data_IF_775650157711
#
_entry.id   IF_775650157711
#
_cell.length_a   1.000
_cell.length_b   1.000
_cell.length_c   1.000
_cell.angle_alpha   90.00
_cell.angle_beta   90.00
_cell.angle_gamma   90.00
#
_symmetry.space_group_name_H-M   'P 1'
#
loop_
_entity.id
_entity.type
_entity.pdbx_description
1 polymer ?
#
# COMPACT_ATOMS: atom_id res chain seq x y z
N UNK A 1 -36.87 13.01 -21.20
CA UNK A 1 -36.53 12.00 -21.28
C UNK A 1 -35.30 11.53 -20.54
N UNK A 2 -34.73 10.88 -19.62
CA UNK A 2 -33.55 11.21 -18.59
C UNK A 2 -32.82 9.65 -18.64
N UNK A 3 -31.96 9.91 -19.58
CA UNK A 3 -31.18 8.32 -19.55
C UNK A 3 -30.41 8.53 -18.35
N UNK A 4 -30.07 7.78 -17.32
CA UNK A 4 -29.34 7.26 -16.70
C UNK A 4 -29.00 5.98 -17.23
N UNK A 5 -27.45 5.49 -16.50
CA UNK A 5 -27.15 4.06 -16.60
C UNK A 5 -26.12 4.25 -17.72
N UNK A 6 -24.69 4.04 -17.37
CA UNK A 6 -23.76 2.85 -17.10
C UNK A 6 -22.56 3.50 -16.00
N UNK A 7 -21.95 3.38 -15.04
CA UNK A 7 -20.54 3.09 -14.88
C UNK A 7 -19.79 2.31 -15.92
N UNK A 8 -19.35 2.94 -16.63
CA UNK A 8 -18.30 2.14 -17.53
C UNK A 8 -17.35 0.95 -16.89
N UNK A 9 -17.56 0.49 -16.47
CA UNK A 9 -16.70 -0.53 -15.52
C UNK A 9 -15.41 -1.19 -16.07
N UNK A 10 -14.57 -0.67 -17.01
CA UNK A 10 -13.67 -1.57 -17.95
C UNK A 10 -12.95 -2.50 -16.92
N UNK A 11 -13.59 -3.73 -17.44
CA UNK A 11 -12.89 -5.17 -16.89
C UNK A 11 -11.40 -5.02 -17.21
N UNK A 12 -10.74 -4.36 -16.42
CA UNK A 12 -9.37 -4.72 -16.59
C UNK A 12 -8.86 -5.62 -15.55
N UNK A 13 -8.43 -6.84 -16.32
CA UNK A 13 -7.39 -7.60 -16.21
C UNK A 13 -5.96 -7.16 -15.69
N UNK A 14 -6.46 -6.95 -14.31
CA UNK A 14 -4.98 -6.09 -13.99
C UNK A 14 -4.66 -7.15 -13.34
N UNK A 15 -3.39 -7.95 -13.83
CA UNK A 15 -2.96 -9.03 -13.15
C UNK A 15 -2.15 -8.82 -11.57
N UNK A 16 -2.79 -8.13 -10.97
CA UNK A 16 -2.19 -7.77 -9.44
C UNK A 16 -1.73 -8.83 -8.72
N UNK A 17 -0.26 -8.47 -8.93
CA UNK A 17 0.39 -9.76 -8.23
C UNK A 17 1.35 -9.29 -6.98
N UNK A 18 0.72 -10.34 -5.60
CA UNK A 18 0.86 -10.15 -4.13
C UNK A 18 2.12 -11.50 -4.10
N UNK A 19 3.08 -10.61 -3.49
CA UNK A 19 4.01 -11.30 -3.31
C UNK A 19 4.38 -11.11 -1.05
N UNK A 20 4.10 -12.77 -0.85
CA UNK A 20 4.36 -12.07 0.75
C UNK A 20 5.37 -12.87 1.28
N UNK A 21 6.12 -12.79 1.67
CA UNK A 21 7.96 -13.37 2.49
C UNK A 21 7.33 -12.78 3.65
N UNK A 22 6.95 -13.89 4.76
CA UNK A 22 7.12 -12.85 6.08
C UNK A 22 6.39 -11.86 6.24
N UNK A 23 7.30 -10.62 6.95
CA UNK A 23 7.23 -9.18 7.51
C UNK A 23 7.01 -8.56 5.81
N UNK A 24 7.30 -9.11 4.63
CA UNK A 24 7.59 -8.18 3.34
C UNK A 24 6.19 -8.47 2.96
N UNK A 25 5.90 -7.41 2.51
CA UNK A 25 4.35 -8.04 1.92
C UNK A 25 4.97 -6.49 0.20
N UNK A 26 5.05 -7.58 -1.19
CA UNK A 26 5.22 -6.48 -2.18
C UNK A 26 3.82 -7.06 -3.14
N UNK A 27 3.72 -5.57 -3.72
CA UNK A 27 2.21 -5.48 -4.84
C UNK A 27 2.68 -4.84 -5.78
N UNK A 28 2.88 -5.95 -7.12
CA UNK A 28 3.32 -5.01 -8.19
C UNK A 28 1.99 -5.19 -9.19
N UNK A 29 2.11 -3.93 -9.69
CA UNK A 29 0.77 -3.95 -10.28
C UNK A 29 0.92 -2.78 -11.72
N UNK A 30 -0.40 -2.27 -12.39
CA UNK A 30 0.07 -1.76 -13.72
C UNK A 30 1.11 -0.07 -13.07
N UNK A 31 -0.10 0.57 -11.85
CA UNK A 31 0.65 1.68 -11.46
C UNK A 31 2.14 1.94 -11.13
N UNK A 32 2.33 0.53 -10.88
CA UNK A 32 4.37 0.45 -10.33
C UNK A 32 4.04 -0.82 -9.19
N UNK A 33 5.39 -0.74 -8.38
CA UNK A 33 5.59 -1.97 -7.46
C UNK A 33 5.54 -1.05 -6.15
N UNK A 34 4.72 -1.68 -5.09
CA UNK A 34 4.61 -1.07 -4.16
C UNK A 34 4.93 -2.00 -3.54
N UNK A 35 5.67 -2.11 -1.89
CA UNK A 35 5.83 -2.87 -1.08
C UNK A 35 5.94 -1.81 0.39
N UNK A 36 5.90 -3.42 1.30
CA UNK A 36 6.09 -2.80 2.86
C UNK A 36 6.31 -3.78 3.77
N UNK A 37 7.63 -3.26 4.62
CA UNK A 37 8.19 -4.49 5.63
C UNK A 37 7.74 -4.20 7.18
N UNK A 38 7.24 -4.93 7.44
CA UNK A 38 6.82 -5.14 8.73
C UNK A 38 7.63 -5.34 9.93
N UNK A 39 8.43 -5.45 10.60
CA UNK A 39 9.26 -6.20 11.54
C UNK A 39 9.07 -5.99 12.91
N UNK A 40 8.42 -6.50 14.00
CA UNK A 40 8.08 -6.73 14.19
C UNK A 40 7.09 -5.03 14.93
N UNK A 41 7.86 -3.77 16.24
CA UNK A 41 7.65 -2.58 16.25
C UNK A 41 7.34 -1.41 14.86
N UNK A 42 8.66 -1.97 14.12
CA UNK A 42 8.70 -1.39 12.83
C UNK A 42 7.84 -1.58 11.63
N UNK A 43 7.34 -0.38 10.74
CA UNK A 43 6.77 -0.77 9.48
C UNK A 43 7.44 0.33 8.46
N UNK A 44 7.58 -0.39 7.34
CA UNK A 44 8.03 0.63 5.83
C UNK A 44 7.00 0.61 4.91
N UNK A 45 6.23 1.77 4.31
CA UNK A 45 5.89 2.09 3.45
C UNK A 45 6.58 1.85 2.32
N UNK A 46 6.90 1.44 0.99
CA UNK A 46 7.57 2.67 -0.13
C UNK A 46 6.47 3.23 -0.98
N UNK A 47 5.30 2.75 -1.38
CA UNK A 47 4.18 3.32 -1.85
C UNK A 47 4.37 4.47 -1.41
N UNK A 48 4.26 4.90 -0.19
CA UNK A 48 3.93 6.20 0.78
C UNK A 48 5.21 6.63 1.31
N UNK A 49 6.39 5.97 1.25
CA UNK A 49 7.54 6.13 1.52
C UNK A 49 7.20 6.47 3.35
N UNK A 50 6.38 5.80 3.46
CA UNK A 50 6.07 6.19 5.39
C UNK A 50 6.66 5.07 6.49
N UNK A 51 7.63 5.92 6.88
CA UNK A 51 7.73 4.78 8.31
C UNK A 51 7.05 5.03 9.56
N UNK A 52 7.03 4.02 10.00
CA UNK A 52 5.83 3.91 11.67
C UNK A 52 6.91 2.81 12.52
N UNK A 53 7.05 3.34 13.97
CA UNK A 53 8.16 2.93 14.78
C UNK A 53 7.02 3.14 15.70
N UNK A 54 6.66 1.75 16.38
CA UNK A 54 5.84 1.67 17.71
C UNK A 54 6.56 2.10 18.66
N UNK A 55 6.80 2.87 19.88
CA UNK A 55 7.52 3.44 20.82
C UNK A 55 6.80 2.17 21.55
N UNK A 56 7.96 1.57 23.02
CA UNK A 56 7.54 1.09 24.17
C UNK A 56 6.51 1.85 25.25
N UNK A 57 5.75 2.60 24.71
CA UNK A 57 4.64 3.34 25.26
C UNK A 57 3.18 3.96 23.65
N UNK A 58 2.23 4.65 25.07
CA UNK A 58 0.80 4.90 23.93
C UNK A 58 1.46 5.70 22.64
N UNK A 59 2.77 5.90 22.21
CA UNK A 59 2.81 6.61 21.18
C UNK A 59 3.46 5.93 19.80
N UNK A 60 3.38 6.81 18.69
CA UNK A 60 4.03 5.83 17.52
C UNK A 60 4.79 7.26 16.81
N UNK A 61 5.59 6.43 16.36
CA UNK A 61 6.89 7.78 15.53
C UNK A 61 6.44 7.66 14.36
N UNK A 62 5.93 8.40 13.15
CA UNK A 62 5.83 8.37 12.30
C UNK A 62 7.06 9.90 11.33
N UNK A 63 7.54 8.80 10.68
CA UNK A 63 8.68 9.90 9.47
C UNK A 63 7.72 9.44 8.04
N UNK A 64 7.60 10.62 7.51
CA UNK A 64 6.90 10.24 6.18
C UNK A 64 7.90 10.99 5.45
N UNK A 65 8.62 10.44 4.69
CA UNK A 65 9.68 10.51 3.42
C UNK A 65 9.12 11.66 2.91
N UNK A 66 10.01 13.07 3.29
CA UNK A 66 9.56 14.58 2.17
C UNK A 66 9.39 14.05 0.82
N UNK A 67 8.43 14.35 -0.38
CA UNK A 67 8.29 15.08 -1.33
C UNK A 67 9.20 15.36 -2.09
#
# INVERSE_FOLDING_TARGET
MGFRLLPHVHPRHHLRRTFRLGPLRLHAGPDGVSWGLGAGRWSWNAKSRKHTVDTPGPGYWQSKGRR
#
